data_IF_703457883124
#
_entry.id   IF_703457883124
#
_cell.length_a   1.000
_cell.length_b   1.000
_cell.length_c   1.000
_cell.angle_alpha   90.00
_cell.angle_beta   90.00
_cell.angle_gamma   90.00
#
_symmetry.space_group_name_H-M   'P 1'
#
loop_
_entity.id
_entity.type
_entity.pdbx_description
1 polymer ?
#
# COMPACT_ATOMS: atom_id res chain seq x y z
N UNK A 1 -3.62 23.34 2.07
CA UNK A 1 -4.40 22.36 1.81
C UNK A 1 -5.01 22.78 0.37
N UNK A 2 -5.11 21.71 -0.43
CA UNK A 2 -5.75 22.30 -1.55
C UNK A 2 -6.61 20.78 -1.56
N UNK A 3 -7.81 21.05 -1.48
CA UNK A 3 -9.24 20.08 -1.72
C UNK A 3 -9.45 19.83 -3.20
N UNK A 4 -9.90 18.82 -3.47
CA UNK A 4 -10.58 18.23 -4.77
C UNK A 4 -9.90 18.63 -5.84
N UNK A 5 -8.24 17.82 -5.38
CA UNK A 5 -6.84 17.92 -6.38
C UNK A 5 -6.62 16.97 -6.18
N UNK A 6 -5.71 16.63 -7.36
CA UNK A 6 -5.07 15.07 -7.74
C UNK A 6 -4.07 15.56 -8.02
N UNK A 7 -2.88 14.94 -8.18
CA UNK A 7 -1.46 14.78 -8.80
C UNK A 7 -2.13 14.02 -10.09
N UNK A 8 -1.29 14.73 -10.69
CA UNK A 8 -1.73 14.58 -12.67
C UNK A 8 -0.29 13.91 -12.96
N UNK A 9 0.95 14.56 -12.72
CA UNK A 9 2.22 14.35 -13.33
C UNK A 9 3.00 14.91 -12.45
N UNK A 10 4.57 14.37 -12.75
CA UNK A 10 5.41 14.92 -11.71
C UNK A 10 6.80 15.06 -13.06
N UNK A 11 7.11 16.54 -13.11
CA UNK A 11 8.80 16.50 -14.21
C UNK A 11 9.87 16.64 -13.41
N UNK A 12 10.70 16.29 -14.30
CA UNK A 12 12.19 16.54 -14.02
C UNK A 12 13.29 15.22 -14.53
N UNK A 13 14.49 15.45 -13.97
CA UNK A 13 15.29 14.46 -14.42
C UNK A 13 16.33 14.04 -13.47
N UNK A 14 16.59 14.70 -12.81
CA UNK A 14 17.41 14.01 -11.40
C UNK A 14 16.50 14.43 -10.40
N UNK A 15 15.69 15.57 -10.54
CA UNK A 15 15.00 16.19 -8.98
C UNK A 15 14.23 16.38 -9.55
N UNK A 16 12.57 17.15 -8.72
CA UNK A 16 11.38 17.32 -9.24
C UNK A 16 11.66 18.62 -9.28
N UNK A 17 11.39 19.03 -11.04
CA UNK A 17 11.22 20.73 -11.12
C UNK A 17 9.51 21.34 -11.03
N UNK A 18 8.83 20.51 -11.39
CA UNK A 18 7.62 20.80 -11.97
C UNK A 18 6.28 19.70 -11.59
N UNK A 19 5.47 19.94 -11.12
CA UNK A 19 4.23 19.17 -11.12
C UNK A 19 2.83 19.78 -11.74
N UNK A 20 1.82 18.77 -12.04
CA UNK A 20 0.85 18.67 -12.76
C UNK A 20 -0.03 18.76 -11.40
N UNK A 21 -1.55 19.28 -11.16
CA UNK A 21 -1.84 19.50 -10.30
C UNK A 21 -3.39 19.14 -11.19
N UNK A 22 -4.57 18.42 -11.01
CA UNK A 22 -5.98 18.06 -11.67
C UNK A 22 -6.74 18.76 -10.43
N UNK A 23 -7.70 19.90 -10.67
CA UNK A 23 -9.10 19.77 -10.17
C UNK A 23 -10.46 18.73 -10.47
N UNK A 24 -10.48 18.01 -9.69
CA UNK A 24 -11.50 16.85 -9.57
C UNK A 24 -12.96 17.18 -10.31
N UNK A 25 -13.62 18.76 -10.25
CA UNK A 25 -14.69 18.90 -10.45
C UNK A 25 -14.82 19.28 -11.65
N UNK A 26 -13.16 20.22 -12.28
CA UNK A 26 -13.56 21.07 -13.30
C UNK A 26 -12.48 20.35 -14.18
N UNK A 27 -11.69 19.17 -13.84
CA UNK A 27 -10.76 18.76 -14.77
C UNK A 27 -9.51 19.23 -15.64
N UNK A 28 -9.63 20.58 -15.06
CA UNK A 28 -8.36 21.65 -15.60
C UNK A 28 -6.82 21.48 -14.46
N UNK A 29 -6.17 21.56 -15.70
CA UNK A 29 -4.80 21.28 -15.03
C UNK A 29 -3.77 22.40 -14.79
N UNK A 30 -3.69 22.45 -13.72
CA UNK A 30 -2.54 23.68 -13.29
C UNK A 30 -0.96 23.41 -13.26
N UNK A 31 -0.14 23.64 -13.39
CA UNK A 31 1.16 23.25 -13.43
C UNK A 31 2.48 24.20 -12.69
N UNK A 32 2.73 23.51 -11.39
CA UNK A 32 3.19 23.91 -10.26
C UNK A 32 4.82 23.79 -10.77
N UNK A 33 5.52 25.14 -10.76
CA UNK A 33 6.85 25.00 -10.23
C UNK A 33 7.29 25.40 -9.37
N UNK A 34 8.03 23.93 -8.25
CA UNK A 34 9.21 24.34 -7.23
C UNK A 34 10.55 23.19 -7.51
N UNK A 35 11.10 24.06 -7.97
CA UNK A 35 12.68 23.04 -8.77
C UNK A 35 13.35 22.26 -7.02
N UNK A 36 13.20 21.28 -7.07
CA UNK A 36 13.79 20.41 -5.53
C UNK A 36 12.85 20.89 -4.71
N UNK A 37 11.38 20.22 -5.13
CA UNK A 37 10.52 19.71 -4.12
C UNK A 37 10.28 18.30 -3.89
N UNK A 38 9.75 17.97 -2.47
CA UNK A 38 10.01 16.30 -2.58
C UNK A 38 7.98 15.92 -2.63
N UNK A 39 7.99 15.09 -3.56
CA UNK A 39 6.49 13.98 -3.61
C UNK A 39 6.71 13.20 -2.60
N UNK A 40 5.74 13.32 -2.23
CA UNK A 40 5.25 11.85 -0.93
C UNK A 40 3.80 11.53 -1.43
N UNK A 41 3.32 10.01 -1.80
CA UNK A 41 2.24 9.80 -2.31
C UNK A 41 1.83 8.58 -1.25
N UNK A 42 0.87 9.18 -0.20
CA UNK A 42 -0.13 8.41 0.79
C UNK A 42 -1.67 8.38 0.22
N UNK A 43 -1.96 8.07 -0.73
CA UNK A 43 -3.38 8.42 -1.22
C UNK A 43 -3.85 6.48 -1.05
N UNK A 44 -3.66 5.71 -0.35
CA UNK A 44 -3.95 4.57 -0.10
C UNK A 44 -3.02 3.60 -0.08
N UNK A 45 -3.41 2.01 -0.44
CA UNK A 45 -2.67 0.92 -0.23
C UNK A 45 -3.04 0.02 -1.48
N UNK A 46 -2.27 -0.18 -2.48
CA UNK A 46 -2.27 -1.82 -3.91
C UNK A 46 -1.38 -3.20 -2.54
N UNK A 47 -2.00 -4.28 -2.20
CA UNK A 47 -1.31 -5.17 -1.64
C UNK A 47 -0.63 -5.98 -2.98
N UNK A 48 1.01 -6.01 -2.91
CA UNK A 48 1.56 -6.71 -3.88
C UNK A 48 1.35 -8.72 -3.87
N UNK A 49 0.02 -8.91 -4.33
CA UNK A 49 -0.21 -10.15 -4.23
C UNK A 49 -0.13 -11.14 -5.61
N UNK A 50 0.24 -10.28 -6.81
CA UNK A 50 0.75 -10.83 -7.90
C UNK A 50 1.61 -11.91 -8.13
N UNK A 51 2.24 -12.20 -6.98
CA UNK A 51 3.24 -13.27 -6.89
C UNK A 51 2.61 -14.62 -6.68
N UNK A 52 1.28 -14.68 -5.79
CA UNK A 52 0.49 -15.76 -4.95
C UNK A 52 -0.70 -15.80 -5.86
N UNK A 53 -0.63 -16.60 -6.86
CA UNK A 53 -1.60 -16.86 -7.85
C UNK A 53 -2.55 -18.16 -7.15
N UNK A 54 -1.79 -18.89 -6.11
CA UNK A 54 -2.88 -19.97 -5.86
C UNK A 54 -3.52 -19.37 -4.77
N UNK A 55 -3.42 -18.17 -4.02
CA UNK A 55 -4.27 -18.00 -2.77
C UNK A 55 -5.75 -18.04 -3.05
N UNK A 56 -6.12 -17.78 -2.10
CA UNK A 56 -7.21 -16.88 -2.19
C UNK A 56 -7.10 -15.28 -1.89
N UNK A 57 -7.64 -14.22 -2.17
CA UNK A 57 -7.42 -12.83 -2.19
C UNK A 57 -8.83 -12.44 -1.58
N UNK A 58 -9.26 -11.77 -0.80
CA UNK A 58 -10.17 -10.75 -0.18
C UNK A 58 -9.93 -9.41 -0.30
N UNK A 59 -10.61 -8.64 -1.66
CA UNK A 59 -10.14 -7.55 -1.68
C UNK A 59 -8.71 -7.33 -2.23
N UNK A 60 -7.76 -8.43 -3.09
CA UNK A 60 -6.84 -8.33 -3.04
C UNK A 60 -5.70 -8.52 -1.82
N UNK A 61 -6.20 -9.06 -0.58
CA UNK A 61 -5.12 -9.27 0.62
C UNK A 61 -5.29 -10.91 0.60
N UNK A 62 -4.07 -10.89 1.39
CA UNK A 62 -4.28 -12.79 2.42
C UNK A 62 -5.29 -12.92 3.13
N UNK A 63 -6.35 -13.38 3.08
CA UNK A 63 -7.03 -13.97 4.35
C UNK A 63 -6.21 -15.09 5.24
N UNK A 64 -6.16 -14.51 6.39
CA UNK A 64 -5.49 -16.03 7.36
C UNK A 64 -6.52 -16.02 8.33
N UNK A 65 -5.94 -16.96 9.11
CA UNK A 65 -6.55 -17.60 10.33
C UNK A 65 -6.21 -16.52 11.48
N UNK A 66 -6.26 -16.89 12.66
CA UNK A 66 -6.36 -16.88 14.28
C UNK A 66 -4.70 -17.18 14.46
N UNK A 67 -3.97 -17.71 13.85
CA UNK A 67 -2.59 -18.44 13.51
C UNK A 67 -1.74 -18.04 12.24
N UNK A 68 -2.16 -16.98 11.44
CA UNK A 68 -1.67 -16.41 10.97
C UNK A 68 -1.02 -17.22 9.34
N UNK A 69 -1.96 -18.68 9.28
CA UNK A 69 -2.20 -19.87 8.73
C UNK A 69 -3.21 -19.23 7.48
N UNK A 70 -3.22 -19.24 6.25
CA UNK A 70 -3.21 -19.29 5.01
C UNK A 70 -4.09 -20.42 4.63
N UNK A 71 -5.16 -20.19 3.71
CA UNK A 71 -5.67 -21.45 3.05
C UNK A 71 -4.57 -22.90 2.83
N UNK A 72 -3.68 -22.78 2.53
CA UNK A 72 -3.14 -23.51 1.93
C UNK A 72 -1.98 -23.67 3.11
N UNK A 73 -2.19 -25.51 3.70
CA UNK A 73 -1.41 -25.55 5.17
C UNK A 73 0.42 -25.64 4.75
N UNK A 74 0.68 -25.08 6.19
CA UNK A 74 2.31 -24.50 6.10
C UNK A 74 2.58 -22.99 5.47
N UNK A 75 1.60 -22.37 4.91
CA UNK A 75 1.75 -20.65 4.01
C UNK A 75 1.18 -20.13 5.51
N UNK A 76 2.29 -19.02 5.87
CA UNK A 76 1.83 -17.75 6.71
C UNK A 76 1.71 -16.83 5.71
N UNK A 77 1.03 -15.79 6.33
CA UNK A 77 0.98 -14.38 5.35
C UNK A 77 0.76 -13.38 6.77
N UNK A 78 1.55 -12.38 7.35
CA UNK A 78 1.93 -11.43 8.15
C UNK A 78 2.20 -10.10 7.55
N UNK A 79 2.03 -8.91 8.57
CA UNK A 79 2.06 -8.06 7.94
C UNK A 79 0.48 -7.25 7.11
N UNK A 80 1.20 -6.50 6.52
CA UNK A 80 0.59 -5.06 5.46
C UNK A 80 -0.39 -6.24 4.69
N UNK A 81 0.14 -7.53 4.23
CA UNK A 81 -0.11 -7.60 2.76
C UNK A 81 -2.01 -8.63 3.05
N UNK A 82 -2.00 -9.27 4.08
CA UNK A 82 -2.96 -9.97 4.82
C UNK A 82 -4.28 -8.83 5.04
N UNK A 83 -5.56 -9.07 4.91
CA UNK A 83 -7.17 -8.82 5.48
C UNK A 83 -6.59 -8.42 6.72
N UNK A 84 -6.71 -7.17 7.20
CA UNK A 84 -6.40 -6.64 8.67
C UNK A 84 -7.32 -4.96 8.43
N UNK A 85 -7.70 -4.65 9.84
CA UNK A 85 -8.20 -3.12 9.67
C UNK A 85 -7.24 -2.55 10.04
N UNK A 86 -6.03 -2.45 10.86
CA UNK A 86 -5.11 -1.90 10.76
C UNK A 86 -3.74 -2.39 10.49
N UNK A 87 -2.96 -1.34 9.59
CA UNK A 87 -1.57 -1.70 9.34
C UNK A 87 -0.78 -0.59 9.71
N UNK A 88 0.45 -1.13 10.40
CA UNK A 88 1.53 -0.16 11.25
C UNK A 88 2.43 -1.37 11.30
N UNK A 89 3.71 -1.13 12.05
CA UNK A 89 4.74 -1.85 11.71
C UNK A 89 4.61 -2.57 13.37
N UNK A 90 3.87 -1.54 14.62
CA UNK A 90 3.50 -2.96 15.60
C UNK A 90 2.43 -4.09 15.24
N UNK A 91 1.80 -3.58 14.57
CA UNK A 91 0.90 -5.44 13.79
C UNK A 91 1.18 -6.16 13.13
N UNK A 92 2.28 -5.81 12.25
CA UNK A 92 3.25 -6.37 11.24
C UNK A 92 4.15 -7.39 12.22
N UNK A 93 4.61 -7.02 13.18
CA UNK A 93 5.40 -7.46 14.34
C UNK A 93 4.83 -8.34 15.06
N UNK A 94 3.84 -8.17 15.26
CA UNK A 94 2.37 -9.47 16.35
C UNK A 94 2.17 -10.32 15.35
N UNK A 95 1.51 -10.21 13.93
CA UNK A 95 1.62 -11.08 13.52
C UNK A 95 2.59 -12.29 13.13
N UNK A 96 3.95 -11.38 12.99
CA UNK A 96 4.91 -12.55 12.48
C UNK A 96 5.11 -13.06 13.83
N UNK A 97 4.93 -12.45 14.66
CA UNK A 97 4.74 -13.16 16.24
C UNK A 97 4.36 -14.62 16.11
N UNK A 98 3.22 -14.17 16.29
CA UNK A 98 2.35 -15.46 16.33
C UNK A 98 2.22 -16.47 15.23
N UNK A 99 3.24 -15.93 13.71
CA UNK A 99 3.02 -16.99 12.82
C UNK A 99 4.35 -17.83 13.27
N UNK A 100 5.50 -16.92 14.06
CA UNK A 100 6.46 -18.00 13.83
C UNK A 100 6.19 -18.85 14.84
N UNK A 101 5.83 -18.48 15.85
CA UNK A 101 5.41 -19.70 16.62
C UNK A 101 4.71 -20.94 16.73
N UNK A 102 3.53 -20.34 16.13
CA UNK A 102 2.52 -21.56 15.24
C UNK A 102 3.40 -22.29 14.20
N UNK A 103 4.13 -22.06 13.30
CA UNK A 103 5.07 -22.61 12.84
C UNK A 103 5.92 -23.62 12.72
N UNK A 104 6.39 -22.90 14.31
CA UNK A 104 7.70 -23.99 14.89
C UNK A 104 6.76 -25.12 15.48
N UNK A 105 5.65 -25.06 15.90
CA UNK A 105 5.00 -26.43 16.64
C UNK A 105 4.54 -27.91 15.87
#
# INVERSE_FOLDING_TARGET
VRLGSRLHAVYGKERVESLDISDEKTGSIETISDPGCGVFVYAGTVPNTELYTDLKLENGFIPVDEKMETEIKGVYAVGDIRVKPVRQVATAVADGTIAAINASM
#
